data_IF_602300112906
#
_entry.id   IF_602300112906
#
_cell.length_a   1.000
_cell.length_b   1.000
_cell.length_c   1.000
_cell.angle_alpha   90.00
_cell.angle_beta   90.00
_cell.angle_gamma   90.00
#
_symmetry.space_group_name_H-M   'P 1'
#
loop_
_entity.id
_entity.type
_entity.pdbx_description
1 polymer ?
#
# COMPACT_ATOMS: atom_id res chain seq x y z
N UNK A 1 3.16 12.61 -10.79
CA UNK A 1 2.94 11.92 -9.46
C UNK A 1 2.58 10.51 -9.15
N UNK A 2 3.21 9.44 -9.11
CA UNK A 2 2.66 8.09 -9.15
C UNK A 2 1.65 7.73 -7.77
N UNK A 3 1.06 6.58 -8.36
CA UNK A 3 -0.48 6.23 -7.58
C UNK A 3 -0.14 5.16 -6.56
N UNK A 4 0.35 5.17 -5.58
CA UNK A 4 0.54 4.62 -4.45
C UNK A 4 -0.04 3.94 -3.54
N UNK A 5 -0.28 2.94 -3.72
CA UNK A 5 -1.51 1.96 -2.73
C UNK A 5 -0.37 1.58 -1.38
N UNK A 6 -0.46 1.60 -0.15
CA UNK A 6 -0.33 1.25 0.97
C UNK A 6 -1.27 0.27 1.82
N UNK A 7 -0.98 -1.05 1.69
CA UNK A 7 -1.16 -1.92 2.78
C UNK A 7 -0.97 -2.46 3.79
N UNK A 8 -1.39 -2.90 5.19
CA UNK A 8 -0.80 -3.14 5.92
C UNK A 8 0.17 -2.12 6.83
N UNK A 9 -0.41 -0.85 6.74
CA UNK A 9 0.45 0.89 7.01
C UNK A 9 0.08 0.54 8.75
N UNK A 10 -0.57 -0.04 9.53
CA UNK A 10 -0.96 -0.17 10.57
C UNK A 10 -0.31 -0.63 11.36
N UNK A 11 0.22 -2.23 10.77
CA UNK A 11 1.01 -2.93 11.82
C UNK A 11 2.47 -2.28 12.47
N UNK A 12 3.09 -3.15 13.37
CA UNK A 12 4.17 -2.50 14.15
C UNK A 12 5.26 -2.13 12.69
N UNK A 13 5.30 -2.97 11.68
CA UNK A 13 6.53 -2.69 10.40
C UNK A 13 5.37 -0.95 9.68
N UNK A 14 4.94 -1.52 9.43
CA UNK A 14 3.64 0.09 9.15
C UNK A 14 3.65 1.11 9.35
N UNK A 15 3.41 1.28 10.98
CA UNK A 15 3.66 2.52 11.76
C UNK A 15 4.73 3.29 11.41
N UNK A 16 5.53 1.95 11.44
CA UNK A 16 7.30 3.13 11.43
C UNK A 16 7.89 3.13 10.49
N UNK A 17 7.29 2.68 9.27
CA UNK A 17 7.43 3.27 7.03
C UNK A 17 6.62 4.60 7.41
N UNK A 18 5.52 4.65 7.75
CA UNK A 18 4.80 5.96 8.07
C UNK A 18 5.04 7.50 8.19
N UNK A 19 5.62 6.85 9.85
CA UNK A 19 6.57 7.79 10.57
C UNK A 19 7.77 8.05 9.44
N UNK A 20 8.49 7.48 9.22
CA UNK A 20 9.98 7.87 8.38
C UNK A 20 9.52 8.27 7.11
N UNK A 21 8.52 7.82 6.59
CA UNK A 21 7.68 9.06 5.38
C UNK A 21 7.12 10.08 5.01
N UNK A 22 6.59 10.28 6.60
CA UNK A 22 6.92 11.69 7.18
C UNK A 22 7.67 12.77 7.77
N UNK A 23 8.26 12.17 8.29
CA UNK A 23 9.92 12.42 8.48
C UNK A 23 10.34 13.05 7.20
N UNK A 24 10.65 12.30 6.01
CA UNK A 24 11.81 12.29 5.24
C UNK A 24 10.57 13.23 4.02
N UNK A 25 9.40 13.48 4.40
CA UNK A 25 8.03 14.02 3.11
C UNK A 25 8.11 13.77 1.68
N UNK A 26 7.87 12.11 1.61
CA UNK A 26 8.13 11.28 0.86
C UNK A 26 6.57 11.42 0.29
N UNK A 27 5.91 11.55 0.93
CA UNK A 27 4.22 12.02 0.47
C UNK A 27 3.96 12.95 -0.49
N UNK A 28 5.31 14.06 -0.29
CA UNK A 28 4.75 15.60 -1.23
C UNK A 28 5.26 15.18 -3.07
N UNK A 29 5.90 13.64 -3.22
CA UNK A 29 6.03 13.12 -4.11
C UNK A 29 5.10 12.57 -4.80
N UNK A 30 4.24 11.82 -4.02
CA UNK A 30 3.48 10.49 -3.96
C UNK A 30 1.87 11.30 -4.20
N UNK A 31 0.91 10.04 -4.86
CA UNK A 31 -0.02 9.88 -4.79
C UNK A 31 -0.89 8.96 -3.71
N UNK A 32 -0.55 9.22 -2.46
CA UNK A 32 -0.80 7.90 -1.80
C UNK A 32 -2.37 7.36 -1.65
N UNK A 33 -2.77 6.19 -1.60
CA UNK A 33 -4.16 5.60 -1.26
C UNK A 33 -3.86 4.39 -0.11
N UNK A 34 -5.03 4.57 0.48
CA UNK A 34 -4.60 3.63 1.67
C UNK A 34 -6.00 2.92 1.36
N UNK A 35 -5.01 1.22 1.87
CA UNK A 35 -6.12 0.16 1.78
C UNK A 35 -6.39 -0.48 3.26
N UNK A 36 -7.23 -0.93 3.46
CA UNK A 36 -7.63 -1.83 4.54
C UNK A 36 -8.20 -3.30 4.67
N UNK A 37 -7.86 -4.35 5.63
CA UNK A 37 -8.45 -5.51 4.97
C UNK A 37 -9.48 -5.76 6.06
N UNK A 38 -9.63 -5.22 6.99
CA UNK A 38 -10.98 -4.77 7.85
C UNK A 38 -11.53 -3.65 8.22
N UNK A 39 -11.22 -2.44 7.49
CA UNK A 39 -11.59 -1.19 8.16
C UNK A 39 -12.28 -0.29 6.57
N UNK A 40 -11.87 -0.78 5.51
CA UNK A 40 -12.48 -0.14 4.47
C UNK A 40 -13.38 0.25 4.75
N UNK A 41 -13.88 1.52 3.86
CA UNK A 41 -15.29 2.95 4.06
C UNK A 41 -15.04 3.18 5.01
N UNK A 42 -13.93 3.45 5.99
CA UNK A 42 -13.85 4.08 6.84
C UNK A 42 -12.89 5.33 6.07
N UNK A 43 -12.55 6.59 7.39
CA UNK A 43 -11.82 7.95 6.77
C UNK A 43 -10.21 6.76 7.03
N UNK A 44 -9.43 7.76 5.82
CA UNK A 44 -8.34 7.47 5.63
C UNK A 44 -7.23 8.04 6.64
N UNK A 45 -6.64 7.81 7.08
CA UNK A 45 -5.58 8.75 8.46
C UNK A 45 -5.02 9.89 7.61
N UNK A 46 -4.68 10.81 7.93
CA UNK A 46 -3.99 11.79 7.48
C UNK A 46 -2.48 11.87 7.59
N UNK A 47 -1.75 11.87 6.51
CA UNK A 47 -0.47 11.80 7.29
C UNK A 47 0.34 12.88 5.95
N UNK A 48 1.62 13.76 7.28
CA UNK A 48 1.97 15.00 7.03
C UNK A 48 0.78 16.17 6.57
N UNK A 49 0.77 17.04 5.22
CA UNK A 49 -0.07 17.24 4.87
C UNK A 49 -1.34 16.90 3.68
N UNK A 50 -1.46 15.74 3.37
CA UNK A 50 -1.55 15.14 2.38
C UNK A 50 -3.07 14.09 3.25
N UNK A 51 -4.50 14.74 2.79
CA UNK A 51 -5.74 14.28 2.96
C UNK A 51 -5.54 13.17 2.09
N UNK A 52 -5.92 11.72 2.65
CA UNK A 52 -5.78 10.27 1.42
C UNK A 52 -7.43 9.63 1.52
N UNK A 53 -8.59 10.73 2.01
CA UNK A 53 -10.29 10.09 1.43
C UNK A 53 -10.36 9.08 2.32
N UNK A 54 -10.80 7.97 1.60
CA UNK A 54 -11.34 6.79 2.71
C UNK A 54 -10.33 5.53 2.32
N UNK A 55 -10.48 4.62 2.88
CA UNK A 55 -9.84 3.48 2.99
C UNK A 55 -10.41 2.64 1.78
N UNK A 56 -9.85 2.18 0.73
CA UNK A 56 -10.29 1.05 0.09
C UNK A 56 -9.91 -0.62 0.47
N UNK A 57 -10.64 -1.32 -0.46
CA UNK A 57 -10.57 -2.53 0.45
C UNK A 57 -9.35 -2.65 -0.49
N UNK A 58 -8.33 -3.76 0.30
CA UNK A 58 -7.38 -4.46 0.31
C UNK A 58 -7.10 -6.00 -0.69
N UNK A 59 -8.48 -6.27 -1.00
CA UNK A 59 -9.12 -7.81 -1.97
C UNK A 59 -9.69 -7.14 -3.12
N UNK A 60 -9.54 -5.66 -3.26
CA UNK A 60 -9.98 -5.34 -4.80
C UNK A 60 -9.03 -5.42 -5.41
N UNK A 61 -8.93 -6.14 -6.59
CA UNK A 61 -8.19 -6.15 -7.07
C UNK A 61 -8.26 -5.27 -8.43
N UNK A 62 -9.38 -4.74 -8.79
CA UNK A 62 -9.16 -3.67 -9.85
C UNK A 62 -8.76 -2.62 -9.09
N UNK A 63 -9.50 -2.15 -7.91
CA UNK A 63 -8.40 -0.67 -7.25
C UNK A 63 -6.69 -1.39 -6.95
N UNK A 64 -6.75 -2.35 -6.69
CA UNK A 64 -5.70 -2.72 -6.84
C UNK A 64 -4.54 -2.32 -8.34
N UNK A 65 -5.07 -2.85 -9.12
CA UNK A 65 -4.43 -2.91 -10.53
C UNK A 65 -4.40 -1.31 -11.25
N UNK A 66 -5.02 -0.40 -10.64
CA UNK A 66 -5.55 1.14 -11.25
C UNK A 66 -4.25 1.60 -10.19
N UNK A 67 -3.15 1.00 -9.45
CA UNK A 67 -1.81 1.82 -8.65
C UNK A 67 -1.09 1.28 -9.77
N UNK A 68 0.04 2.38 -9.51
CA UNK A 68 1.29 2.55 -10.17
C UNK A 68 2.75 1.61 -9.16
N UNK A 69 2.25 1.68 -8.14
CA UNK A 69 3.16 1.32 -7.19
C UNK A 69 2.36 0.80 -6.35
N UNK A 70 2.60 -0.50 -5.31
CA UNK A 70 1.74 -1.20 -4.10
C UNK A 70 3.63 -1.37 -3.08
N UNK A 71 3.00 -0.85 -1.81
CA UNK A 71 3.98 -0.85 -0.85
C UNK A 71 3.06 -2.07 -0.13
N UNK A 72 3.48 -3.10 0.81
CA UNK A 72 2.72 -3.83 2.06
C UNK A 72 3.33 -3.96 2.88
N UNK A 73 3.02 -4.14 3.73
CA UNK A 73 3.64 -4.28 5.04
C UNK A 73 2.88 -5.41 6.18
N UNK A 74 1.58 -6.08 5.42
CA UNK A 74 0.62 -7.08 6.01
C UNK A 74 0.85 -8.26 5.82
N UNK A 75 1.69 -8.90 5.36
CA UNK A 75 2.61 -10.20 5.66
C UNK A 75 2.58 -11.14 4.49
N UNK A 76 3.12 -11.99 4.47
CA UNK A 76 3.36 -13.50 3.49
C UNK A 76 1.62 -14.09 2.98
N UNK A 77 1.33 -13.99 3.49
CA UNK A 77 -0.11 -14.90 3.63
C UNK A 77 -1.19 -14.05 2.89
N UNK A 78 -0.98 -13.22 2.75
CA UNK A 78 -1.67 -11.81 2.09
C UNK A 78 -1.34 -11.44 0.43
N UNK A 79 0.36 -11.31 0.59
CA UNK A 79 1.21 -11.61 -0.43
C UNK A 79 1.02 -12.35 -1.25
N UNK A 80 0.71 -13.82 -0.72
CA UNK A 80 0.42 -15.17 -1.88
C UNK A 80 -1.04 -15.31 -1.91
N UNK A 81 -1.69 -14.44 -1.24
CA UNK A 81 -3.34 -14.46 -1.92
C UNK A 81 -3.54 -13.84 -2.78
N UNK A 82 -3.08 -12.47 -2.89
CA UNK A 82 -3.24 -11.63 -4.25
C UNK A 82 -2.61 -11.87 -5.09
N UNK A 83 -0.66 -12.43 -4.81
CA UNK A 83 -0.42 -12.94 -5.98
C UNK A 83 -1.33 -13.97 -7.07
N UNK A 84 -1.54 -15.15 -6.05
CA UNK A 84 -2.94 -16.02 -7.21
C UNK A 84 -3.71 -15.76 -7.76
N UNK A 85 -4.53 -14.48 -6.95
CA UNK A 85 -5.65 -14.02 -7.81
C UNK A 85 -5.04 -13.23 -8.42
N UNK A 86 -4.14 -12.38 -8.43
CA UNK A 86 -4.02 -11.32 -10.06
C UNK A 86 -2.77 -12.04 -10.54
N UNK A 87 -3.07 -12.39 -11.74
CA UNK A 87 -2.59 -13.57 -12.70
C UNK A 87 -1.43 -13.17 -12.75
N UNK A 88 -0.14 -14.05 -11.89
CA UNK A 88 1.23 -13.82 -11.53
C UNK A 88 2.46 -13.00 -13.05
N UNK A 89 1.37 -12.75 -14.19
CA UNK A 89 2.32 -12.15 -15.50
C UNK A 89 2.12 -10.63 -15.19
N UNK A 90 0.92 -9.69 -15.03
CA UNK A 90 0.46 -8.72 -14.81
C UNK A 90 1.47 -7.28 -13.90
N UNK A 91 1.18 -8.44 -12.37
CA UNK A 91 1.94 -8.07 -11.48
C UNK A 91 3.44 -8.08 -11.22
N UNK A 92 4.32 -8.56 -12.52
CA UNK A 92 5.51 -9.02 -12.26
C UNK A 92 6.54 -7.40 -12.71
N UNK A 93 5.37 -6.80 -12.63
CA UNK A 93 6.68 -5.28 -12.37
C UNK A 93 6.43 -5.27 -10.92
N UNK A 94 5.94 -5.75 -10.08
CA UNK A 94 6.71 -5.97 -8.70
C UNK A 94 7.66 -6.83 -8.29
N UNK A 95 8.82 -7.26 -9.69
CA UNK A 95 9.42 -7.94 -9.56
C UNK A 95 10.79 -6.92 -9.37
N UNK A 96 10.88 -6.02 -10.33
CA UNK A 96 11.54 -4.97 -10.78
C UNK A 96 12.08 -4.04 -9.48
N UNK A 97 10.66 -4.14 -8.10
CA UNK A 97 11.26 -3.60 -6.79
C UNK A 97 10.37 -4.99 -5.95
N UNK A 98 11.49 -5.77 -6.19
CA UNK A 98 10.93 -6.34 -4.65
C UNK A 98 12.33 -5.90 -3.51
N UNK A 99 11.51 -4.51 -3.41
CA UNK A 99 11.00 -3.69 -2.38
C UNK A 99 9.84 -3.82 -2.19
N UNK A 100 9.18 -4.84 -2.10
CA UNK A 100 7.98 -5.39 -1.08
C UNK A 100 9.10 -5.10 0.27
N UNK A 101 9.25 -4.03 0.59
CA UNK A 101 9.57 -3.87 1.78
C UNK A 101 9.02 -4.86 2.77
N UNK A 102 9.19 -5.89 2.72
CA UNK A 102 9.51 -6.84 4.66
C UNK A 102 10.68 -5.72 4.97
N UNK A 103 9.94 -5.18 5.73
CA UNK A 103 10.43 -4.65 6.43
C UNK A 103 10.05 -5.63 7.33
N UNK A 104 11.81 -6.17 7.84
CA UNK A 104 12.02 -7.65 8.68
C UNK A 104 11.30 -7.03 10.18
#
# INVERSE_FOLDING_TARGET
MKNVGFIGWRGMVGSVLMQRMVEERDFDAIRPVFFSTSQFGQAAPTFGDTSTGTLQDAFDLDALKALDIIVTCQGGDYTNEILSKAARKRMAGLLGLTRLLRCA
#
